data_IF_065615747401
#
_entry.id   IF_065615747401
#
_cell.length_a   1.000
_cell.length_b   1.000
_cell.length_c   1.000
_cell.angle_alpha   90.00
_cell.angle_beta   90.00
_cell.angle_gamma   90.00
#
_symmetry.space_group_name_H-M   'P 1'
#
loop_
_entity.id
_entity.type
_entity.pdbx_description
1 polymer ?
#
# COMPACT_ATOMS: atom_id res chain seq x y z
N UNK A 1 -21.34 12.83 7.66
CA UNK A 1 -20.96 11.88 9.35
C UNK A 1 -18.95 12.57 9.10
N UNK A 2 -18.30 13.35 9.56
CA UNK A 2 -17.01 13.30 9.33
C UNK A 2 -16.66 11.64 10.14
N UNK A 3 -15.00 11.11 9.21
CA UNK A 3 -14.42 10.29 9.68
C UNK A 3 -14.18 10.21 11.42
N UNK A 4 -14.60 8.88 12.36
CA UNK A 4 -13.87 8.85 13.67
C UNK A 4 -12.61 9.58 13.74
N UNK A 5 -11.64 9.24 13.19
CA UNK A 5 -10.12 9.93 13.20
C UNK A 5 -10.24 11.26 12.95
N UNK A 6 -11.21 11.65 11.92
CA UNK A 6 -10.91 13.23 11.43
C UNK A 6 -11.52 13.93 12.75
N UNK A 7 -13.24 13.34 13.36
CA UNK A 7 -13.70 14.22 14.20
C UNK A 7 -12.69 14.45 15.72
N UNK A 8 -12.13 13.00 16.18
CA UNK A 8 -11.33 12.73 17.17
C UNK A 8 -10.13 13.75 17.15
N UNK A 9 -9.63 13.65 16.33
CA UNK A 9 -8.07 14.88 16.20
C UNK A 9 -8.79 16.54 16.48
N UNK A 10 -10.21 16.94 15.49
CA UNK A 10 -10.44 18.06 15.50
C UNK A 10 -10.65 18.49 17.04
N UNK A 11 -11.75 17.79 17.67
CA UNK A 11 -12.32 17.85 19.06
C UNK A 11 -10.72 17.39 19.81
N UNK A 12 -10.03 17.04 20.05
CA UNK A 12 -8.97 16.82 20.86
C UNK A 12 -8.21 18.13 20.56
N UNK A 13 -8.13 19.15 19.43
CA UNK A 13 -6.91 20.42 19.36
C UNK A 13 -8.35 21.28 19.62
N UNK A 14 -9.77 21.85 19.52
CA UNK A 14 -10.66 22.35 20.60
C UNK A 14 -10.52 22.24 21.94
N UNK A 15 -10.58 21.08 22.10
CA UNK A 15 -10.30 20.62 23.70
C UNK A 15 -9.19 21.24 24.05
N UNK A 16 -7.85 21.19 23.63
CA UNK A 16 -6.70 21.70 24.18
C UNK A 16 -6.92 23.24 24.19
N UNK A 17 -8.22 24.02 23.86
CA UNK A 17 -7.56 25.24 23.10
C UNK A 17 -6.52 25.82 21.81
N UNK A 18 -7.48 26.46 21.13
CA UNK A 18 -6.53 27.12 19.93
C UNK A 18 -5.60 28.44 20.53
N UNK A 19 -4.53 27.83 20.00
CA UNK A 19 -3.33 29.10 20.46
C UNK A 19 -3.22 30.11 19.24
N UNK A 20 -2.80 31.37 19.63
CA UNK A 20 -2.25 32.08 18.51
C UNK A 20 -1.52 31.93 17.50
N UNK A 21 -1.53 31.73 16.02
CA UNK A 21 -0.73 31.13 15.08
C UNK A 21 -0.25 32.13 14.11
N UNK A 22 1.20 32.32 14.46
CA UNK A 22 2.04 33.11 13.05
C UNK A 22 1.81 33.14 11.96
N UNK A 23 1.27 33.71 10.84
CA UNK A 23 0.78 33.75 9.23
C UNK A 23 2.04 34.33 8.53
N UNK A 24 3.16 34.62 9.14
CA UNK A 24 4.29 35.24 8.58
C UNK A 24 5.83 34.51 8.84
N UNK A 25 6.18 34.35 7.79
CA UNK A 25 7.76 33.69 8.21
C UNK A 25 9.18 34.68 7.67
N UNK A 26 10.27 34.82 8.47
CA UNK A 26 11.49 35.61 7.91
C UNK A 26 12.07 34.73 7.02
N UNK A 27 11.66 34.42 5.69
CA UNK A 27 12.19 33.54 4.77
C UNK A 27 12.50 34.54 3.35
N UNK A 28 13.44 34.54 2.36
CA UNK A 28 13.68 35.31 1.56
C UNK A 28 13.32 35.11 0.13
N UNK A 29 12.26 34.11 0.30
CA UNK A 29 11.24 33.30 -0.70
C UNK A 29 9.99 33.16 -0.60
N UNK A 30 8.81 33.71 -0.86
CA UNK A 30 7.62 33.67 -0.87
C UNK A 30 6.86 35.06 -1.01
N UNK A 31 5.15 35.08 -0.71
CA UNK A 31 4.38 35.99 -0.89
C UNK A 31 5.03 36.96 0.21
N UNK A 32 5.46 38.21 -0.03
CA UNK A 32 5.34 38.99 0.93
C UNK A 32 3.98 39.34 1.83
N UNK A 33 4.49 39.50 2.72
CA UNK A 33 3.34 40.02 4.13
C UNK A 33 2.57 41.42 3.77
N UNK A 34 1.68 41.64 3.14
CA UNK A 34 1.12 43.05 2.52
C UNK A 34 0.54 43.68 4.06
N UNK A 35 0.81 43.89 4.84
CA UNK A 35 0.57 44.64 6.21
C UNK A 35 2.04 45.80 6.72
N UNK A 36 1.85 47.03 6.60
CA UNK A 36 2.56 47.94 7.11
C UNK A 36 3.52 47.35 8.39
N UNK A 37 4.55 47.37 8.77
CA UNK A 37 5.66 46.84 9.56
C UNK A 37 6.21 45.89 9.33
N UNK A 38 6.01 44.75 8.23
CA UNK A 38 6.14 43.55 7.86
C UNK A 38 6.99 43.32 6.85
N UNK A 39 7.43 43.90 6.69
CA UNK A 39 9.02 44.17 5.33
C UNK A 39 10.07 43.22 6.09
N UNK A 40 10.39 42.64 5.07
CA UNK A 40 11.01 41.47 4.56
C UNK A 40 10.56 39.92 5.18
N UNK A 41 9.19 40.24 5.68
CA UNK A 41 8.79 38.54 6.10
C UNK A 41 7.47 38.25 4.36
N UNK A 42 7.34 37.10 4.77
CA UNK A 42 6.67 36.03 3.51
C UNK A 42 5.59 35.57 4.76
N UNK A 43 4.10 35.48 4.13
CA UNK A 43 3.27 34.68 4.41
C UNK A 43 3.87 33.21 4.36
N UNK A 44 3.07 32.43 5.11
CA UNK A 44 3.26 31.11 5.90
C UNK A 44 2.95 30.68 4.76
N UNK A 45 3.55 29.77 3.84
CA UNK A 45 3.10 28.57 2.99
C UNK A 45 1.79 27.87 3.14
N UNK A 46 1.52 27.57 4.02
CA UNK A 46 0.23 26.13 4.43
C UNK A 46 -0.57 27.50 5.39
N UNK A 47 -0.42 28.94 4.85
CA UNK A 47 -1.34 29.59 6.02
C UNK A 47 -2.55 30.05 3.91
N UNK A 48 -1.60 30.19 3.35
CA UNK A 48 -2.10 30.83 1.74
C UNK A 48 -2.31 29.78 0.57
N UNK A 49 -1.53 28.25 1.32
CA UNK A 49 -1.67 27.48 -0.21
C UNK A 49 -3.53 27.00 -0.11
N UNK A 50 -4.42 26.76 0.78
CA UNK A 50 -5.51 26.10 0.52
C UNK A 50 -6.20 27.15 -0.70
N UNK A 51 -5.81 28.42 -0.74
CA UNK A 51 -6.43 29.30 -1.78
C UNK A 51 -6.15 29.05 -3.22
N UNK A 52 -5.30 27.96 -3.49
CA UNK A 52 -5.19 27.48 -4.36
C UNK A 52 -6.25 26.72 -4.77
N UNK A 53 -7.16 26.07 -4.62
CA UNK A 53 -7.87 25.16 -4.68
C UNK A 53 -8.96 26.55 -5.29
N UNK A 54 -9.12 27.75 -4.83
CA UNK A 54 -10.23 28.35 -5.41
C UNK A 54 -9.42 28.91 -6.47
N UNK A 55 -8.04 29.64 -6.69
CA UNK A 55 -7.46 29.67 -8.06
C UNK A 55 -7.61 28.86 -9.48
N UNK A 56 -7.28 27.61 -8.90
CA UNK A 56 -7.72 26.66 -10.16
C UNK A 56 -9.17 26.30 -10.14
N UNK A 57 -9.87 26.31 -9.45
CA UNK A 57 -11.18 26.40 -10.05
C UNK A 57 -11.26 27.28 -11.10
N UNK A 58 -11.33 29.03 -10.30
CA UNK A 58 -11.74 30.19 -10.90
C UNK A 58 -10.22 30.51 -12.64
N UNK A 59 -9.31 29.67 -12.59
CA UNK A 59 -8.82 29.57 -13.89
C UNK A 59 -9.37 28.80 -14.59
N UNK A 60 -9.49 27.38 -14.22
CA UNK A 60 -10.20 26.45 -15.15
C UNK A 60 -12.06 27.05 -15.32
N UNK A 61 -12.77 27.52 -14.24
CA UNK A 61 -14.02 28.29 -14.84
C UNK A 61 -14.22 29.68 -14.80
N UNK A 62 -13.58 30.39 -15.20
CA UNK A 62 -13.28 31.79 -15.15
C UNK A 62 -14.98 32.92 -14.75
N UNK A 63 -15.74 32.01 -15.84
CA UNK A 63 -17.11 32.89 -15.93
C UNK A 63 -18.01 32.17 -14.57
N UNK A 64 -17.80 30.90 -14.15
CA UNK A 64 -18.89 30.04 -13.34
C UNK A 64 -18.02 29.69 -12.13
N UNK A 65 -16.94 30.04 -11.70
CA UNK A 65 -16.20 29.40 -10.46
C UNK A 65 -16.88 30.00 -9.48
N UNK A 66 -17.78 30.85 -9.02
CA UNK A 66 -18.32 31.28 -7.57
C UNK A 66 -19.71 30.53 -7.39
N UNK A 67 -20.00 29.73 -8.37
CA UNK A 67 -21.28 28.35 -8.48
C UNK A 67 -20.31 27.62 -7.76
N UNK A 68 -19.19 27.22 -7.78
CA UNK A 68 -18.85 26.12 -7.20
C UNK A 68 -18.26 26.25 -6.02
N UNK A 69 -17.87 27.52 -5.48
CA UNK A 69 -17.26 28.07 -4.01
C UNK A 69 -18.41 28.75 -3.20
N UNK A 70 -19.26 29.88 -3.46
CA UNK A 70 -20.11 29.83 -3.02
C UNK A 70 -21.52 30.11 -3.19
N UNK A 71 -22.11 29.16 -3.83
CA UNK A 71 -23.36 28.64 -4.35
C UNK A 71 -23.62 28.17 -3.00
N UNK A 72 -25.12 27.72 -1.96
CA UNK A 72 -24.89 26.67 -0.55
C UNK A 72 -25.85 25.31 -1.49
N UNK A 73 -25.90 25.18 -2.36
CA UNK A 73 -25.88 23.97 -2.77
C UNK A 73 -25.08 22.89 -3.11
N UNK A 74 -23.90 23.93 -3.68
CA UNK A 74 -22.78 23.02 -4.54
C UNK A 74 -22.58 22.14 -2.55
N UNK A 75 -21.50 21.29 -2.78
CA UNK A 75 -21.17 20.19 -1.78
C UNK A 75 -19.25 20.19 -1.62
N UNK A 76 -18.98 20.38 -0.93
CA UNK A 76 -17.33 20.61 -0.77
C UNK A 76 -16.83 19.71 -0.11
N UNK A 77 -15.75 19.03 -0.71
CA UNK A 77 -15.36 17.57 -0.02
C UNK A 77 -13.38 17.78 -0.34
N UNK A 78 -13.18 17.51 0.78
CA UNK A 78 -11.72 17.52 0.64
C UNK A 78 -11.31 16.34 1.02
N UNK A 79 -10.52 15.55 -0.15
CA UNK A 79 -9.87 14.00 -0.03
C UNK A 79 -8.38 14.27 0.36
N UNK A 80 -7.76 14.18 1.95
CA UNK A 80 -6.16 14.43 2.46
C UNK A 80 -5.59 13.17 3.26
N UNK A 81 -4.89 13.10 3.41
CA UNK A 81 -3.83 12.54 4.51
C UNK A 81 -4.12 13.54 5.71
N UNK A 82 -3.95 12.16 6.77
CA UNK A 82 -4.24 12.70 7.97
C UNK A 82 -3.48 13.71 8.96
N UNK A 83 -1.92 14.20 8.46
CA UNK A 83 -1.51 15.83 8.43
C UNK A 83 -2.03 16.92 7.98
N UNK A 84 -2.93 16.55 7.45
CA UNK A 84 -3.61 18.17 6.61
C UNK A 84 -5.00 18.32 7.59
N UNK A 85 -5.47 17.59 8.45
CA UNK A 85 -6.76 17.24 9.13
C UNK A 85 -7.10 18.32 9.57
N UNK A 86 -6.16 19.03 10.63
CA UNK A 86 -6.07 20.67 11.12
C UNK A 86 -5.98 21.25 9.97
N UNK A 87 -5.37 21.41 9.19
CA UNK A 87 -5.57 22.48 8.27
C UNK A 87 -7.21 22.53 7.54
N UNK A 88 -7.81 21.71 7.02
CA UNK A 88 -8.87 21.31 5.94
C UNK A 88 -10.08 21.46 7.17
N UNK A 89 -9.84 21.14 8.79
CA UNK A 89 -11.09 21.69 9.21
C UNK A 89 -11.08 21.88 10.19
N UNK A 90 -10.04 22.87 10.29
CA UNK A 90 -10.15 23.75 11.17
C UNK A 90 -9.53 25.62 10.37
N UNK A 91 -8.69 25.14 9.89
CA UNK A 91 -7.67 26.55 9.66
C UNK A 91 -8.25 27.22 8.29
N UNK A 92 -8.47 26.37 7.55
CA UNK A 92 -9.60 26.80 5.99
C UNK A 92 -10.68 27.01 6.39
N UNK A 93 -11.37 26.26 6.96
CA UNK A 93 -12.69 26.85 7.37
C UNK A 93 -13.10 28.30 7.89
N UNK A 94 -12.13 27.93 9.15
CA UNK A 94 -12.19 29.38 9.74
C UNK A 94 -11.62 30.52 8.76
N UNK A 95 -11.05 30.35 7.84
CA UNK A 95 -10.35 31.69 7.00
C UNK A 95 -11.81 32.02 6.24
N UNK A 96 -12.83 31.07 5.73
CA UNK A 96 -13.72 31.18 4.37
C UNK A 96 -15.00 31.67 5.26
N UNK A 97 -14.96 31.20 6.31
CA UNK A 97 -15.99 31.82 7.77
C UNK A 97 -15.65 33.06 8.18
N UNK A 98 -14.46 33.37 8.23
CA UNK A 98 -13.97 34.66 8.90
C UNK A 98 -14.11 35.88 7.06
N UNK A 99 -14.23 35.32 6.12
CA UNK A 99 -14.33 36.46 4.77
C UNK A 99 -15.69 36.15 4.35
N UNK A 100 -16.68 35.45 4.80
CA UNK A 100 -18.06 35.35 4.85
C UNK A 100 -18.97 34.77 3.61
N UNK A 101 -17.93 34.71 2.06
CA UNK A 101 -19.10 34.43 1.03
C UNK A 101 -18.57 33.01 0.55
N UNK A 102 -17.50 32.29 1.21
CA UNK A 102 -17.50 31.06 0.54
C UNK A 102 -18.34 29.74 1.24
N UNK A 103 -18.66 28.83 0.67
CA UNK A 103 -18.84 27.93 1.27
C UNK A 103 -17.86 26.99 2.11
N UNK A 104 -18.39 26.34 3.24
CA UNK A 104 -17.89 25.17 4.17
C UNK A 104 -17.68 23.53 3.49
N UNK A 105 -16.78 23.24 4.35
CA UNK A 105 -16.25 21.95 3.52
C UNK A 105 -17.51 20.74 4.44
N UNK A 106 -18.29 20.51 3.92
CA UNK A 106 -19.69 19.48 4.50
C UNK A 106 -18.92 17.97 4.67
N UNK A 107 -17.49 17.89 3.97
CA UNK A 107 -17.10 16.18 4.57
C UNK A 107 -15.38 16.52 4.40
N UNK A 108 -14.68 16.09 5.27
CA UNK A 108 -13.05 15.70 4.72
C UNK A 108 -13.35 14.11 4.93
N UNK A 109 -13.05 13.56 4.04
CA UNK A 109 -12.42 12.16 4.36
C UNK A 109 -11.20 11.99 4.16
N UNK A 110 -10.22 11.82 4.97
CA UNK A 110 -8.50 11.62 5.28
C UNK A 110 -8.30 10.43 5.72
N UNK A 111 -7.43 10.25 5.05
CA UNK A 111 -6.63 9.07 4.98
C UNK A 111 -5.53 8.73 6.18
N UNK A 112 -5.50 7.44 7.01
CA UNK A 112 -3.73 6.93 7.37
C UNK A 112 -2.65 6.90 6.48
N UNK A 113 -1.74 6.75 7.11
CA UNK A 113 -0.33 6.24 5.95
C UNK A 113 -0.38 5.15 5.74
N UNK A 114 0.03 4.86 4.45
CA UNK A 114 0.23 3.40 3.70
C UNK A 114 1.54 3.73 3.80
N UNK A 115 2.25 2.37 4.59
CA UNK A 115 3.44 2.39 4.63
C UNK A 115 4.08 1.33 3.55
N UNK A 116 5.36 0.66 3.17
CA UNK A 116 5.66 -0.44 1.96
C UNK A 116 7.05 -0.94 2.74
N UNK A 117 6.47 -2.31 3.10
CA UNK A 117 7.24 -3.51 3.62
C UNK A 117 7.30 -3.01 4.61
N UNK A 118 6.36 -2.97 5.62
CA UNK A 118 6.94 -2.62 7.34
C UNK A 118 7.59 -0.67 7.24
N UNK A 119 7.91 -0.59 6.63
CA UNK A 119 8.64 0.70 6.45
C UNK A 119 7.50 2.41 5.64
N UNK A 120 8.25 3.42 6.69
CA UNK A 120 7.47 4.39 6.18
C UNK A 120 7.75 4.93 4.45
N UNK A 121 6.61 5.24 3.89
CA UNK A 121 7.31 5.52 2.06
C UNK A 121 8.30 7.16 2.20
N UNK A 122 9.19 7.41 1.54
CA UNK A 122 10.32 8.30 1.71
C UNK A 122 10.84 8.12 0.44
N UNK A 123 10.55 9.67 -0.05
CA UNK A 123 11.01 10.14 -1.56
C UNK A 123 12.88 10.40 -1.23
N UNK A 124 12.96 10.81 -0.07
CA UNK A 124 14.63 11.26 0.16
C UNK A 124 15.74 10.41 0.29
N UNK A 125 14.87 8.73 0.31
CA UNK A 125 15.64 7.76 0.74
C UNK A 125 15.32 6.68 -0.47
N UNK A 126 14.63 7.24 -1.23
CA UNK A 126 14.31 6.10 -2.48
C UNK A 126 13.33 5.16 -2.08
N UNK A 127 12.99 5.15 -1.20
CA UNK A 127 12.13 3.71 -0.49
C UNK A 127 10.68 3.95 -1.20
N UNK A 128 10.36 3.34 -2.29
CA UNK A 128 8.91 3.59 -2.72
C UNK A 128 8.84 3.22 -3.91
N UNK A 129 7.57 2.26 -4.51
CA UNK A 129 6.64 2.09 -5.75
C UNK A 129 6.95 3.49 -6.65
N UNK A 130 7.55 3.46 -7.42
CA UNK A 130 7.63 4.62 -8.36
C UNK A 130 7.16 4.37 -9.38
N UNK A 131 5.69 5.56 -10.20
CA UNK A 131 4.71 4.77 -10.54
C UNK A 131 5.45 4.28 -12.24
N UNK A 132 6.21 5.17 -13.05
CA UNK A 132 6.87 4.47 -13.68
C UNK A 132 7.30 3.77 -14.28
N UNK A 133 8.21 3.14 -12.86
CA UNK A 133 8.63 1.87 -12.91
C UNK A 133 7.95 0.64 -12.97
N UNK A 134 6.79 1.04 -12.09
CA UNK A 134 5.79 -0.14 -11.85
C UNK A 134 5.32 -0.40 -13.23
N UNK A 135 4.73 0.27 -14.16
CA UNK A 135 4.39 0.30 -15.45
C UNK A 135 5.56 -0.27 -16.74
N UNK A 136 6.36 0.20 -16.11
CA UNK A 136 7.11 -0.67 -17.12
C UNK A 136 7.50 -2.14 -16.31
N UNK A 137 7.81 -2.62 -15.13
CA UNK A 137 8.02 -3.97 -14.99
C UNK A 137 6.59 -4.21 -14.95
N UNK A 138 5.11 -4.17 -15.07
CA UNK A 138 3.93 -4.60 -15.00
C UNK A 138 3.06 -4.33 -15.69
N UNK A 139 3.69 -4.48 -17.25
CA UNK A 139 2.78 -3.59 -18.31
C UNK A 139 1.38 -4.53 -18.60
N UNK A 140 0.51 -3.49 -18.56
CA UNK A 140 -1.17 -3.58 -18.93
C UNK A 140 -1.33 -4.04 -17.16
N UNK A 141 -0.96 -3.79 -16.41
CA UNK A 141 -1.56 -4.19 -15.06
C UNK A 141 -1.78 -2.74 -13.84
N UNK A 142 -2.29 -1.99 -14.41
CA UNK A 142 -2.89 -0.69 -13.91
C UNK A 142 -3.60 -0.67 -13.05
N UNK A 143 -4.71 -1.72 -13.33
CA UNK A 143 -5.95 -2.09 -12.91
C UNK A 143 -5.68 -3.18 -11.21
N UNK A 144 -4.58 -4.11 -11.37
CA UNK A 144 -3.40 -4.51 -10.38
C UNK A 144 -3.54 -3.85 -9.04
N UNK A 145 -2.51 -2.66 -9.62
CA UNK A 145 -2.32 -1.69 -8.39
C UNK A 145 -3.27 -1.00 -8.02
N UNK A 146 -4.43 -0.23 -8.63
CA UNK A 146 -5.46 0.36 -8.53
C UNK A 146 -6.20 -0.61 -7.49
N UNK A 147 -6.40 -1.70 -8.30
CA UNK A 147 -7.26 -3.12 -6.84
C UNK A 147 -6.73 -3.15 -5.40
N UNK A 148 -5.28 -3.07 -5.32
CA UNK A 148 -4.71 -3.21 -4.46
C UNK A 148 -4.47 -2.10 -3.68
N UNK A 149 -4.37 -0.90 -3.98
CA UNK A 149 -4.35 0.53 -3.23
C UNK A 149 -5.68 0.66 -2.38
N UNK A 150 -6.52 0.82 -3.55
CA UNK A 150 -8.09 0.74 -2.81
C UNK A 150 -8.22 -0.24 -1.73
N UNK A 151 -8.19 -1.71 -1.85
CA UNK A 151 -8.19 -2.70 -0.64
C UNK A 151 -7.28 -2.13 0.25
N UNK A 152 -6.10 -1.84 0.00
CA UNK A 152 -5.37 -1.96 1.42
C UNK A 152 -5.24 0.09 1.62
N UNK A 153 -6.15 0.30 1.17
CA UNK A 153 -6.63 2.03 1.47
C UNK A 153 -6.64 2.81 2.85
N UNK A 154 -6.22 3.42 3.89
CA UNK A 154 -5.76 3.44 4.91
C UNK A 154 -7.16 4.49 5.25
N UNK A 155 -8.25 3.89 4.72
CA UNK A 155 -9.26 5.03 5.80
C UNK A 155 -9.46 4.98 6.53
N UNK A 156 -9.35 3.67 8.17
CA UNK A 156 -9.64 4.38 9.18
C UNK A 156 -8.30 4.41 10.09
N UNK A 157 -7.12 3.59 9.58
CA UNK A 157 -5.59 3.21 9.99
C UNK A 157 -4.94 2.88 9.24
N UNK A 158 -3.63 3.11 9.81
CA UNK A 158 -2.44 2.90 9.01
C UNK A 158 -2.74 1.27 8.59
N UNK A 159 -1.85 1.32 7.44
CA UNK A 159 -1.53 0.16 6.74
C UNK A 159 -0.29 -0.18 5.51
N UNK A 160 0.22 -1.00 5.08
CA UNK A 160 1.00 -1.62 4.44
C UNK A 160 0.93 -2.09 3.22
N UNK A 161 1.48 -1.70 2.01
CA UNK A 161 1.45 -2.23 1.16
C UNK A 161 2.52 -3.12 0.98
N UNK A 162 2.45 -4.49 0.42
CA UNK A 162 3.40 -5.44 0.47
C UNK A 162 3.27 -6.39 -1.03
N UNK A 163 4.63 -6.42 -1.60
CA UNK A 163 4.57 -7.32 -2.68
C UNK A 163 3.71 -8.63 -2.56
N UNK A 164 4.00 -9.06 -1.57
CA UNK A 164 3.32 -10.32 -1.30
C UNK A 164 1.55 -10.28 -1.45
N UNK A 165 1.33 -9.36 -0.80
CA UNK A 165 0.09 -9.12 -1.10
C UNK A 165 -0.39 -8.51 -1.92
N UNK A 166 -0.02 -7.65 -2.66
CA UNK A 166 -0.32 -7.31 -4.23
C UNK A 166 -0.38 -8.81 -4.88
N UNK A 167 0.57 -9.82 -5.47
CA UNK A 167 0.42 -10.83 -5.52
C UNK A 167 -0.84 -11.69 -5.29
N UNK A 168 -0.74 -11.97 -3.89
CA UNK A 168 -1.76 -12.43 -3.43
C UNK A 168 -3.55 -12.04 -3.96
N UNK A 169 -3.36 -10.83 -3.73
CA UNK A 169 -4.70 -10.66 -4.51
C UNK A 169 -4.94 -10.42 -5.77
N UNK A 170 -3.76 -10.47 -6.38
CA UNK A 170 -4.17 -10.72 -7.85
C UNK A 170 -5.10 -11.82 -8.30
N UNK A 171 -3.59 -12.44 -7.41
CA UNK A 171 -4.24 -14.49 -8.01
C UNK A 171 -5.27 -14.80 -7.25
N UNK A 172 -5.72 -14.14 -6.52
CA UNK A 172 -6.96 -15.02 -5.80
C UNK A 172 -7.76 -14.64 -5.95
N UNK A 173 -7.92 -12.94 -5.74
CA UNK A 173 -8.94 -12.13 -6.34
C UNK A 173 -9.28 -12.46 -7.34
N UNK A 174 -8.34 -11.42 -8.55
CA UNK A 174 -8.58 -10.63 -9.78
C UNK A 174 -8.90 -11.98 -10.90
N UNK A 175 -7.68 -12.66 -10.38
CA UNK A 175 -7.47 -13.92 -11.41
C UNK A 175 -8.81 -15.42 -10.85
N UNK A 176 -9.02 -15.53 -9.83
CA UNK A 176 -9.43 -16.61 -9.47
C UNK A 176 -10.94 -16.66 -8.74
N UNK A 177 -11.37 -15.16 -9.06
CA UNK A 177 -12.44 -14.82 -8.38
C UNK A 177 -13.15 -14.47 -9.88
N UNK A 178 -12.71 -12.71 -10.30
CA UNK A 178 -13.45 -12.22 -11.54
C UNK A 178 -12.94 -13.17 -12.43
N UNK A 179 -11.91 -12.93 -13.06
CA UNK A 179 -11.23 -13.61 -14.23
C UNK A 179 -11.86 -14.78 -14.96
N UNK A 180 -12.10 -15.44 -13.91
CA UNK A 180 -12.51 -17.36 -13.46
C UNK A 180 -13.81 -16.99 -13.96
N UNK A 181 -14.64 -16.16 -12.80
CA UNK A 181 -15.84 -16.29 -13.39
C UNK A 181 -16.72 -15.58 -15.00
N UNK A 182 -15.59 -14.53 -14.87
CA UNK A 182 -15.72 -14.08 -16.75
C UNK A 182 -15.43 -14.74 -17.32
N UNK A 183 -14.56 -15.70 -17.41
CA UNK A 183 -13.42 -16.77 -18.89
C UNK A 183 -15.31 -17.84 -18.87
N UNK A 184 -15.12 -18.23 -17.44
CA UNK A 184 -16.26 -19.36 -17.88
C UNK A 184 -18.07 -19.09 -18.44
N UNK A 185 -18.44 -18.18 -18.11
CA UNK A 185 -19.18 -17.77 -18.47
C UNK A 185 -19.36 -17.27 -20.28
N UNK A 186 -18.28 -16.83 -20.39
CA UNK A 186 -18.07 -16.43 -22.28
C UNK A 186 -17.75 -17.56 -23.12
N UNK A 187 -16.78 -18.55 -22.37
CA UNK A 187 -16.36 -19.74 -22.82
C UNK A 187 -17.46 -20.93 -23.25
N UNK A 188 -18.14 -20.96 -21.87
CA UNK A 188 -19.47 -21.98 -22.08
C UNK A 188 -20.54 -21.60 -23.13
N UNK A 189 -20.56 -19.63 -23.05
CA UNK A 189 -21.68 -19.27 -23.89
C UNK A 189 -20.53 -19.39 -25.71
N UNK A 190 -19.79 -19.31 -25.66
CA UNK A 190 -18.96 -19.68 -26.97
C UNK A 190 -19.15 -21.20 -27.36
N UNK A 191 -18.87 -22.33 -26.58
CA UNK A 191 -19.40 -23.95 -26.94
C UNK A 191 -20.59 -23.70 -26.89
N UNK A 192 -21.24 -23.15 -26.60
CA UNK A 192 -22.69 -24.25 -26.56
C UNK A 192 -23.68 -22.89 -27.19
N UNK A 193 -23.49 -21.71 -27.63
CA UNK A 193 -24.52 -20.87 -28.04
C UNK A 193 -23.83 -20.26 -29.14
N UNK A 194 -22.78 -20.46 -29.93
CA UNK A 194 -21.64 -19.63 -30.65
C UNK A 194 -21.43 -17.92 -30.53
N UNK A 195 -21.31 -17.76 -29.06
CA UNK A 195 -21.08 -16.43 -28.48
C UNK A 195 -22.23 -15.59 -28.88
N UNK A 196 -23.47 -16.18 -28.77
CA UNK A 196 -24.66 -15.34 -28.61
C UNK A 196 -25.79 -15.41 -27.44
N UNK A 197 -26.06 -14.32 -26.38
CA UNK A 197 -26.87 -14.42 -25.68
C UNK A 197 -27.75 -15.38 -25.61
N UNK A 198 -27.41 -16.68 -24.98
CA UNK A 198 -29.11 -17.02 -25.35
C UNK A 198 -30.52 -16.61 -24.57
N UNK A 199 -31.73 -16.98 -25.06
CA UNK A 199 -33.14 -17.22 -24.27
C UNK A 199 -32.97 -17.53 -23.09
N UNK A 200 -33.62 -16.72 -21.90
CA UNK A 200 -34.18 -17.28 -21.01
C UNK A 200 -35.44 -17.94 -20.71
N UNK A 201 -35.36 -19.07 -19.94
CA UNK A 201 -36.45 -20.19 -20.26
C UNK A 201 -36.84 -19.52 -18.74
N UNK A 202 -37.58 -20.47 -18.40
CA UNK A 202 -38.75 -20.73 -17.04
C UNK A 202 -37.69 -20.32 -15.97
N UNK A 203 -38.06 -19.49 -15.03
CA UNK A 203 -36.87 -19.33 -13.53
C UNK A 203 -37.27 -20.07 -12.53
N UNK A 204 -36.24 -20.77 -12.24
CA UNK A 204 -36.26 -21.33 -10.85
C UNK A 204 -36.43 -19.96 -9.70
N UNK A 205 -36.45 -20.97 -8.33
CA UNK A 205 -36.84 -19.90 -7.35
C UNK A 205 -35.55 -19.62 -6.84
N UNK A 206 -33.78 -20.27 -6.98
CA UNK A 206 -32.63 -20.31 -6.69
C UNK A 206 -32.27 -18.98 -7.99
N UNK A 207 -33.10 -19.23 -9.22
CA UNK A 207 -32.45 -18.25 -10.57
C UNK A 207 -32.90 -16.79 -9.73
N UNK A 208 -34.12 -16.71 -9.46
CA UNK A 208 -34.68 -15.83 -8.74
C UNK A 208 -34.38 -14.85 -7.97
N UNK A 209 -33.36 -15.54 -6.56
CA UNK A 209 -32.10 -15.64 -5.31
C UNK A 209 -31.15 -15.11 -6.16
N UNK A 210 -30.66 -15.60 -6.74
CA UNK A 210 -30.00 -15.11 -7.42
C UNK A 210 -30.05 -13.79 -8.31
N UNK A 211 -30.90 -13.55 -9.19
CA UNK A 211 -31.21 -12.01 -9.21
C UNK A 211 -31.94 -11.34 -8.94
N UNK A 212 -31.73 -11.36 -7.57
CA UNK A 212 -32.56 -10.36 -6.31
C UNK A 212 -30.87 -9.95 -5.74
N UNK A 213 -30.35 -11.00 -5.65
CA UNK A 213 -29.10 -11.13 -4.87
C UNK A 213 -27.97 -9.95 -5.46
N UNK A 214 -27.86 -10.05 -7.02
CA UNK A 214 -26.71 -9.08 -7.45
C UNK A 214 -27.06 -7.45 -7.98
N UNK A 215 -29.58 -7.72 -7.63
CA UNK A 215 -29.85 -6.04 -7.48
C UNK A 215 -29.56 -5.47 -6.45
N UNK A 216 -28.90 -6.01 -5.25
CA UNK A 216 -29.43 -5.84 -4.00
C UNK A 216 -27.75 -5.36 -3.69
N UNK A 217 -26.77 -5.79 -4.21
CA UNK A 217 -25.50 -5.01 -4.42
C UNK A 217 -25.40 -3.86 -5.22
N UNK A 218 -26.10 -3.30 -6.12
CA UNK A 218 -26.04 -1.79 -5.94
C UNK A 218 -26.31 -1.03 -5.37
N UNK A 219 -27.23 -1.01 -4.41
CA UNK A 219 -27.97 -0.20 -3.52
C UNK A 219 -26.52 -0.11 -1.96
N UNK A 220 -25.92 -1.53 -1.93
CA UNK A 220 -24.96 -1.56 -1.36
C UNK A 220 -23.52 -0.32 -1.48
N UNK A 221 -23.24 -0.57 -2.84
CA UNK A 221 -22.42 -0.07 -3.27
C UNK A 221 -22.59 1.39 -3.33
N UNK A 222 -24.01 1.59 -3.77
CA UNK A 222 -23.81 3.22 -4.12
C UNK A 222 -23.68 3.60 -2.39
N UNK A 223 -24.42 3.14 -1.63
CA UNK A 223 -24.28 3.37 -0.09
C UNK A 223 -22.85 3.74 0.51
N UNK A 224 -22.05 3.02 0.36
CA UNK A 224 -20.82 2.66 0.63
C UNK A 224 -19.83 3.86 0.16
N UNK A 225 -19.88 3.66 -1.40
CA UNK A 225 -19.55 5.05 -2.01
C UNK A 225 -19.86 6.34 -1.48
N UNK A 226 -21.49 7.03 -1.45
CA UNK A 226 -21.50 7.85 -0.94
C UNK A 226 -20.82 8.55 0.21
N UNK A 227 -20.82 7.71 1.14
CA UNK A 227 -19.23 7.90 2.66
C UNK A 227 -18.44 7.85 2.38
N UNK A 228 -17.91 7.84 1.32
CA UNK A 228 -16.17 7.24 0.95
C UNK A 228 -15.46 5.96 1.73
N UNK A 229 -16.16 5.02 1.76
CA UNK A 229 -15.66 3.37 2.08
C UNK A 229 -15.52 2.65 0.70
N UNK A 230 -14.11 3.53 0.44
CA UNK A 230 -13.59 2.84 -1.22
C UNK A 230 -13.74 1.05 -0.59
N UNK A 231 -12.37 1.01 -0.20
CA UNK A 231 -12.25 -0.61 0.51
C UNK A 231 -13.29 -1.69 0.28
N UNK A 232 -14.61 -1.06 1.10
CA UNK A 232 -16.14 -1.63 1.45
C UNK A 232 -16.72 -1.79 0.16
N UNK A 233 -16.87 -0.71 -0.70
CA UNK A 233 -17.23 -0.70 -1.69
C UNK A 233 -16.76 -1.65 -2.81
N UNK A 234 -15.52 -1.62 -3.05
CA UNK A 234 -15.14 -2.60 -4.22
C UNK A 234 -14.88 -4.15 -3.53
N UNK A 235 -14.72 -4.17 -2.33
CA UNK A 235 -15.24 -5.69 -1.93
C UNK A 235 -16.35 -5.52 -2.40
N UNK A 236 -17.57 -4.96 -1.98
CA UNK A 236 -18.96 -5.80 -2.44
C UNK A 236 -18.82 -5.71 -3.95
N UNK A 237 -18.82 -4.73 -5.01
CA UNK A 237 -18.55 -5.02 -6.31
C UNK A 237 -17.95 -6.36 -6.60
N UNK A 238 -16.91 -6.85 -5.79
CA UNK A 238 -16.75 -8.36 -6.09
C UNK A 238 -17.34 -9.58 -5.75
N UNK A 239 -18.62 -9.25 -4.89
CA UNK A 239 -19.27 -10.01 -4.66
C UNK A 239 -20.45 -10.46 -5.50
N UNK A 240 -20.58 -9.58 -6.59
CA UNK A 240 -21.22 -10.07 -8.15
C UNK A 240 -20.19 -10.84 -8.93
N UNK A 241 -19.19 -11.11 -8.31
CA UNK A 241 -18.12 -12.10 -8.98
C UNK A 241 -18.45 -13.34 -8.44
N UNK A 242 -18.30 -13.47 -6.92
CA UNK A 242 -18.67 -14.52 -6.44
C UNK A 242 -19.81 -15.01 -6.38
N UNK A 243 -21.15 -14.75 -6.36
CA UNK A 243 -22.46 -14.68 -7.14
C UNK A 243 -22.54 -15.56 -8.32
N UNK A 244 -21.74 -14.94 -8.93
CA UNK A 244 -21.70 -15.55 -10.17
C UNK A 244 -20.89 -16.86 -10.10
N UNK A 245 -19.48 -16.95 -9.35
CA UNK A 245 -18.67 -18.75 -9.67
C UNK A 245 -19.75 -19.14 -8.90
N UNK A 246 -20.37 -18.96 -7.58
CA UNK A 246 -21.46 -19.75 -6.83
C UNK A 246 -22.53 -20.27 -7.99
N UNK A 247 -23.28 -19.50 -8.34
CA UNK A 247 -24.06 -19.96 -9.14
C UNK A 247 -23.75 -20.78 -10.37
N UNK A 248 -22.71 -20.70 -11.30
CA UNK A 248 -22.34 -21.53 -12.25
C UNK A 248 -21.66 -23.07 -11.58
N UNK A 249 -21.46 -22.86 -10.20
CA UNK A 249 -20.70 -24.20 -9.72
C UNK A 249 -22.05 -25.16 -9.13
N UNK A 250 -23.24 -24.20 -8.49
CA UNK A 250 -24.29 -25.16 -8.18
C UNK A 250 -25.45 -25.40 -8.76
N UNK A 251 -25.11 -24.61 -10.14
CA UNK A 251 -26.68 -25.24 -11.69
C UNK A 251 -25.25 -25.90 -12.61
N UNK A 252 -24.22 -26.42 -12.48
CA UNK A 252 -23.54 -27.29 -13.49
C UNK A 252 -23.85 -26.87 -14.44
N UNK A 253 -24.00 -26.12 -15.29
CA UNK A 253 -24.48 -26.48 -16.67
C UNK A 253 -24.02 -27.27 -18.06
N UNK A 254 -22.30 -27.12 -17.74
CA UNK A 254 -22.11 -28.34 -18.26
C UNK A 254 -21.99 -29.69 -18.48
N UNK A 255 -23.01 -29.79 -17.10
CA UNK A 255 -23.50 -31.22 -16.63
C UNK A 255 -24.68 -31.61 -17.84
N UNK A 256 -25.37 -30.40 -17.68
CA UNK A 256 -26.79 -29.98 -17.97
C UNK A 256 -27.12 -30.24 -19.92
N UNK A 257 -25.88 -29.62 -20.52
CA UNK A 257 -25.70 -29.74 -21.99
C UNK A 257 -26.48 -31.00 -22.63
N UNK A 258 -25.91 -31.77 -22.03
CA UNK A 258 -26.19 -33.05 -22.55
C UNK A 258 -27.80 -33.56 -23.03
N UNK A 259 -28.54 -32.60 -21.66
CA UNK A 259 -29.84 -33.04 -21.46
C UNK A 259 -30.63 -32.39 -21.69
N UNK A 260 -30.69 -30.61 -21.44
CA UNK A 260 -31.39 -29.51 -21.01
C UNK A 260 -30.78 -28.31 -21.47
N UNK A 261 -30.45 -28.13 -23.06
CA UNK A 261 -30.30 -26.51 -23.39
C UNK A 261 -31.08 -25.82 -23.41
N UNK A 262 -32.10 -25.89 -23.29
CA UNK A 262 -33.23 -24.68 -22.63
C UNK A 262 -32.59 -24.25 -20.96
N UNK A 263 -31.77 -25.21 -19.98
CA UNK A 263 -32.09 -24.86 -18.74
C UNK A 263 -30.56 -24.54 -19.10
N UNK A 264 -29.79 -24.97 -19.65
CA UNK A 264 -28.33 -24.30 -20.09
C UNK A 264 -27.92 -22.74 -20.36
N UNK A 265 -29.27 -22.70 -21.34
CA UNK A 265 -29.44 -21.33 -21.85
C UNK A 265 -29.59 -19.97 -20.84
N UNK A 266 -30.73 -20.61 -20.19
CA UNK A 266 -31.22 -19.98 -18.66
C UNK A 266 -29.98 -19.21 -17.79
N UNK A 267 -29.48 -21.12 -17.52
CA UNK A 267 -28.00 -19.68 -16.51
C UNK A 267 -27.26 -19.06 -17.23
N UNK A 268 -26.85 -19.18 -18.45
CA UNK A 268 -25.69 -18.85 -19.27
C UNK A 268 -25.99 -17.17 -19.51
N UNK A 269 -27.43 -17.32 -19.81
CA UNK A 269 -27.92 -15.65 -19.57
C UNK A 269 -28.35 -14.89 -18.30
N UNK A 270 -28.30 -15.62 -17.16
CA UNK A 270 -28.30 -14.73 -15.90
C UNK A 270 -26.52 -14.22 -15.62
N UNK A 271 -26.08 -15.76 -16.01
CA UNK A 271 -24.37 -15.58 -15.51
C UNK A 271 -24.12 -14.28 -16.49
N UNK A 272 -24.20 -13.85 -17.73
CA UNK A 272 -24.08 -13.11 -18.78
C UNK A 272 -24.49 -11.42 -18.33
N UNK A 273 -25.42 -11.62 -17.76
CA UNK A 273 -25.89 -10.47 -17.46
C UNK A 273 -25.07 -10.14 -15.96
N UNK A 274 -24.95 -11.16 -15.14
CA UNK A 274 -23.89 -10.34 -13.92
C UNK A 274 -22.11 -9.85 -14.66
N UNK A 275 -22.03 -10.83 -15.67
CA UNK A 275 -20.98 -10.28 -16.10
C UNK A 275 -20.84 -8.91 -16.37
N UNK A 276 -21.55 -8.26 -17.22
CA UNK A 276 -22.30 -7.03 -17.72
C UNK A 276 -22.25 -6.09 -16.65
N UNK A 277 -23.01 -6.64 -15.44
CA UNK A 277 -23.08 -5.53 -14.22
C UNK A 277 -22.08 -5.82 -13.43
N UNK A 278 -20.78 -6.77 -13.49
CA UNK A 278 -19.59 -6.30 -12.91
C UNK A 278 -18.65 -5.03 -13.87
N UNK A 279 -18.35 -5.24 -15.30
CA UNK A 279 -18.14 -4.55 -16.08
C UNK A 279 -18.40 -2.94 -15.44
N UNK A 280 -19.57 -2.62 -15.15
CA UNK A 280 -20.30 -1.26 -13.90
C UNK A 280 -20.14 -0.98 -13.11
N UNK A 281 -19.96 -2.08 -12.20
CA UNK A 281 -19.90 -1.73 -10.81
C UNK A 281 -18.26 -1.42 -10.45
N UNK A 282 -17.10 -2.51 -11.63
CA UNK A 282 -15.54 -2.01 -11.72
C UNK A 282 -15.21 -0.75 -12.33
N UNK A 283 -16.19 -0.47 -13.24
CA UNK A 283 -15.63 1.22 -13.78
C UNK A 283 -14.80 2.10 -12.88
N UNK A 284 -15.58 2.29 -11.72
CA UNK A 284 -15.23 3.53 -11.02
C UNK A 284 -13.67 3.28 -10.60
N UNK A 285 -13.29 1.20 -10.39
CA UNK A 285 -12.22 0.57 -9.50
C UNK A 285 -11.10 0.56 -10.81
N UNK A 286 -11.28 -0.32 -11.95
CA UNK A 286 -10.97 -1.01 -12.61
C UNK A 286 -10.91 -0.53 -14.13
N UNK A 287 -11.14 0.70 -14.32
CA UNK A 287 -11.34 1.21 -16.11
C UNK A 287 -10.97 0.57 -17.15
N UNK A 288 -9.95 0.06 -16.98
CA UNK A 288 -8.76 -0.95 -18.20
C UNK A 288 -9.60 -1.69 -17.85
N UNK A 289 -10.23 -2.95 -17.22
CA UNK A 289 -10.30 -4.00 -17.23
C UNK A 289 -11.79 -4.47 -17.75
N UNK A 290 -12.76 -3.13 -17.25
CA UNK A 290 -13.83 -2.84 -17.53
C UNK A 290 -14.07 -1.93 -19.14
N UNK A 291 -13.16 -1.77 -19.50
CA UNK A 291 -13.36 -1.70 -20.90
C UNK A 291 -13.05 -2.91 -21.70
N UNK A 292 -11.87 -3.51 -21.13
CA UNK A 292 -11.57 -4.61 -21.60
C UNK A 292 -13.00 -5.97 -21.83
N UNK A 293 -13.37 -5.70 -20.84
CA UNK A 293 -14.85 -6.39 -20.97
C UNK A 293 -15.92 -5.89 -21.48
N UNK A 294 -16.15 -4.29 -21.51
CA UNK A 294 -17.34 -4.41 -22.06
C UNK A 294 -17.31 -4.60 -24.04
N UNK A 295 -15.37 -5.01 -24.29
CA UNK A 295 -15.20 -5.06 -25.37
C UNK A 295 -15.64 -6.63 -26.07
N UNK A 296 -15.17 -7.42 -25.03
CA UNK A 296 -15.44 -8.66 -24.84
C UNK A 296 -16.81 -9.19 -24.81
N UNK A 297 -18.03 -8.35 -24.20
CA UNK A 297 -19.37 -7.95 -24.39
C UNK A 297 -19.50 -7.53 -25.72
N UNK A 298 -18.97 -6.89 -26.36
CA UNK A 298 -19.67 -6.50 -27.79
C UNK A 298 -20.41 -5.27 -27.56
N UNK A 299 -20.46 -4.25 -26.40
CA UNK A 299 -20.77 -3.23 -25.95
C UNK A 299 -19.81 -2.05 -25.75
N UNK A 300 -20.90 -0.67 -26.38
CA UNK A 300 -19.81 0.65 -26.21
C UNK A 300 -20.14 0.74 -25.16
N UNK A 301 -21.37 1.26 -24.81
CA UNK A 301 -20.98 1.77 -22.91
C UNK A 301 -22.29 1.22 -22.09
N UNK A 302 -21.96 1.56 -20.68
CA UNK A 302 -23.50 1.34 -19.91
C UNK A 302 -22.97 2.69 -18.74
N UNK A 303 -24.32 3.10 -18.65
CA UNK A 303 -24.40 3.80 -17.67
C UNK A 303 -24.71 3.01 -15.78
N UNK A 304 -24.01 4.22 -15.12
CA UNK A 304 -24.05 3.82 -13.38
C UNK A 304 -25.36 3.34 -13.20
N UNK A 305 -26.53 4.40 -13.96
CA UNK A 305 -28.11 3.73 -13.54
C UNK A 305 -28.43 2.54 -13.89
N UNK A 306 -27.67 1.75 -14.84
CA UNK A 306 -27.90 0.02 -15.12
C UNK A 306 -27.43 -0.84 -14.55
N UNK A 307 -26.38 -0.71 -13.50
CA UNK A 307 -26.38 -1.65 -12.86
C UNK A 307 -27.23 -2.15 -11.70
N UNK A 308 -27.37 -3.35 -11.72
CA UNK A 308 -28.20 -4.23 -10.44
C UNK A 308 -29.70 -5.07 -12.34
N UNK A 309 -29.53 -4.20 -12.94
CA UNK A 309 -30.73 -4.76 -14.16
C UNK A 309 -30.08 -6.26 -14.41
N UNK A 310 -30.91 -6.67 -15.37
CA UNK A 310 -31.07 -8.32 -15.41
C UNK A 310 -31.36 -8.47 -17.10
N UNK A 311 -31.37 -7.55 -17.97
CA UNK A 311 -31.53 -7.22 -19.26
C UNK A 311 -30.51 -6.74 -19.51
N UNK A 312 -29.38 -6.78 -19.66
CA UNK A 312 -28.29 -5.23 -20.29
C UNK A 312 -28.16 -5.92 -21.49
N UNK A 313 -27.60 -7.34 -21.69
CA UNK A 313 -27.25 -8.30 -22.77
C UNK A 313 -28.52 -8.82 -23.89
N UNK A 314 -29.03 -8.24 -24.29
CA UNK A 314 -30.58 -8.69 -25.52
C UNK A 314 -29.98 -9.85 -25.97
N UNK A 315 -31.29 -10.51 -25.81
CA UNK A 315 -31.00 -12.44 -26.54
C UNK A 315 -30.60 -12.12 -28.29
N UNK A 316 -29.97 -13.28 -28.29
CA UNK A 316 -29.06 -12.95 -29.57
C UNK A 316 -28.28 -12.47 -29.79
N UNK A 317 -27.89 -11.22 -28.61
CA UNK A 317 -26.55 -10.66 -28.93
C UNK A 317 -25.66 -11.16 -29.27
N UNK A 318 -24.52 -10.86 -29.77
CA UNK A 318 -23.67 -11.67 -30.35
C UNK A 318 -22.41 -11.07 -29.28
N UNK A 319 -21.27 -11.70 -28.80
CA UNK A 319 -20.05 -11.36 -28.07
C UNK A 319 -19.16 -11.81 -28.83
N UNK A 320 -18.16 -10.84 -28.86
CA UNK A 320 -16.68 -10.89 -29.19
C UNK A 320 -15.62 -12.53 -28.40
N UNK A 321 -14.65 -12.90 -29.12
CA UNK A 321 -14.04 -13.60 -28.03
C UNK A 321 -13.42 -13.32 -27.09
N UNK A 322 -13.62 -14.55 -26.50
CA UNK A 322 -13.12 -14.38 -24.95
C UNK A 322 -11.70 -14.57 -24.57
N UNK A 323 -11.38 -13.11 -23.99
CA UNK A 323 -9.97 -13.07 -23.58
C UNK A 323 -9.66 -13.22 -22.14
N UNK A 324 -8.50 -13.74 -21.33
CA UNK A 324 -8.39 -13.62 -19.97
C UNK A 324 -8.07 -11.89 -19.57
N UNK A 325 -8.97 -11.94 -18.32
CA UNK A 325 -9.44 -10.46 -18.47
C UNK A 325 -7.87 -9.92 -17.39
N UNK A 326 -7.17 -10.71 -16.61
CA UNK A 326 -6.38 -10.73 -15.37
C UNK A 326 -4.93 -12.07 -15.73
N UNK A 327 -4.20 -12.34 -15.59
CA UNK A 327 -2.86 -13.13 -15.63
C UNK A 327 -2.30 -13.16 -14.09
N UNK A 328 -1.56 -14.28 -13.38
CA UNK A 328 -1.02 -14.51 -12.60
C UNK A 328 0.17 -13.55 -12.57
N UNK A 329 0.39 -13.46 -11.43
CA UNK A 329 1.96 -13.15 -11.38
C UNK A 329 2.56 -13.87 -10.54
N UNK A 330 3.69 -14.53 -11.25
CA UNK A 330 4.52 -15.27 -10.57
C UNK A 330 5.47 -14.56 -9.28
N UNK A 331 5.81 -15.66 -8.80
CA UNK A 331 7.04 -15.66 -7.32
C UNK A 331 8.39 -14.89 -7.64
N UNK A 332 8.94 -15.01 -9.11
CA UNK A 332 10.06 -14.59 -9.71
C UNK A 332 10.44 -13.03 -9.74
N UNK A 333 8.84 -12.46 -10.05
CA UNK A 333 8.69 -11.38 -10.66
C UNK A 333 8.35 -10.36 -9.41
N UNK A 334 7.99 -11.00 -8.24
CA UNK A 334 7.47 -10.77 -6.78
C UNK A 334 9.28 -10.65 -6.06
N UNK A 335 9.52 -11.11 -5.87
CA UNK A 335 10.88 -11.67 -5.60
C UNK A 335 12.25 -10.53 -5.97
N UNK A 336 12.33 -10.20 -7.28
CA UNK A 336 12.76 -8.95 -8.31
C UNK A 336 12.66 -7.45 -7.60
N UNK A 337 11.00 -7.69 -7.60
CA UNK A 337 10.87 -6.39 -6.76
C UNK A 337 10.61 -5.79 -5.26
N UNK A 338 10.90 -6.70 -4.71
CA UNK A 338 11.52 -7.32 -2.85
C UNK A 338 12.56 -6.83 -3.18
N UNK A 339 13.93 -7.96 -3.61
CA UNK A 339 15.34 -7.49 -4.15
C UNK A 339 15.56 -6.03 -4.45
N UNK A 340 14.83 -5.29 -5.47
CA UNK A 340 14.86 -3.61 -6.07
C UNK A 340 14.55 -2.71 -4.72
N UNK A 341 14.10 -3.53 -3.40
CA UNK A 341 13.66 -2.54 -2.60
C UNK A 341 15.11 -2.55 -1.23
N UNK A 342 15.33 -4.13 -1.06
CA UNK A 342 16.67 -4.21 -0.68
C UNK A 342 17.78 -3.66 -0.76
N UNK A 343 18.16 -3.72 -1.82
CA UNK A 343 19.18 -3.21 -2.84
C UNK A 343 19.12 -1.61 -2.44
N UNK A 344 18.07 -0.70 -2.38
CA UNK A 344 17.67 0.79 -2.61
C UNK A 344 18.08 0.64 -0.73
N UNK A 345 17.64 0.32 0.15
CA UNK A 345 17.77 -0.18 1.81
C UNK A 345 19.11 -0.09 1.71
N UNK A 346 20.20 -1.05 1.17
CA UNK A 346 21.21 -1.44 1.54
C UNK A 346 22.36 -0.12 0.62
N UNK A 347 21.95 0.48 -0.44
CA UNK A 347 22.59 1.96 -0.44
C UNK A 347 22.47 3.49 -0.15
N UNK A 348 21.43 3.37 0.60
CA UNK A 348 21.00 3.88 1.79
C UNK A 348 21.62 4.21 3.09
N UNK A 349 21.62 3.02 3.47
CA UNK A 349 23.17 2.81 4.78
C UNK A 349 24.17 2.58 4.71
N UNK A 350 24.48 2.41 3.78
CA UNK A 350 26.36 3.00 2.48
C UNK A 350 26.33 3.93 2.41
N UNK A 351 25.39 5.05 1.94
CA UNK A 351 25.16 6.17 1.67
C UNK A 351 25.60 7.55 2.98
N UNK A 352 24.75 7.01 4.07
CA UNK A 352 24.59 7.46 5.02
C UNK A 352 25.79 6.93 6.61
N UNK A 353 26.34 5.73 6.39
CA UNK A 353 27.70 5.26 6.93
C UNK A 353 28.47 6.80 7.03
N UNK A 354 28.82 7.30 8.22
CA UNK A 354 30.09 8.17 8.43
C UNK A 354 30.93 7.70 9.60
N UNK A 355 31.86 7.34 9.01
CA UNK A 355 33.19 6.56 9.79
C UNK A 355 32.98 7.62 11.29
N UNK A 356 33.80 7.15 12.45
CA UNK A 356 33.99 7.79 13.51
C UNK A 356 35.23 8.50 13.13
N UNK A 357 35.74 10.03 13.17
CA UNK A 357 36.98 10.62 13.16
C UNK A 357 38.32 9.86 13.59
N UNK A 358 38.73 9.81 13.10
CA UNK A 358 40.36 9.21 13.31
C UNK A 358 40.61 10.01 14.76
N UNK A 359 41.16 9.01 15.55
CA UNK A 359 41.66 10.06 17.02
C UNK A 359 42.88 10.11 17.03
N UNK A 360 43.27 11.18 17.57
CA UNK A 360 45.02 11.84 17.71
C UNK A 360 45.77 10.40 17.75
N UNK A 361 47.11 10.57 16.79
CA UNK A 361 47.96 9.92 16.66
C UNK A 361 48.44 9.51 17.70
N UNK A 362 49.17 8.35 18.22
CA UNK A 362 49.44 7.09 19.09
C UNK A 362 51.17 7.22 18.91
N UNK A 363 52.26 7.02 19.70
CA UNK A 363 53.03 6.96 19.46
C UNK A 363 53.20 5.44 19.20
N UNK A 364 54.21 4.61 18.72
CA UNK A 364 54.52 3.03 18.65
C UNK A 364 54.54 2.66 20.03
N UNK A 365 55.46 2.78 20.93
CA UNK A 365 55.79 2.80 22.39
C UNK A 365 54.02 2.49 23.05
N UNK A 366 52.95 3.73 22.45
CA UNK A 366 51.80 3.56 23.21
C UNK A 366 51.04 1.76 22.65
N UNK A 367 51.37 1.34 21.65
CA UNK A 367 50.92 0.58 20.88
C UNK A 367 51.29 -0.64 21.14
N UNK A 368 52.67 -0.70 21.31
CA UNK A 368 53.34 -1.58 22.15
C UNK A 368 53.10 -2.34 23.63
N UNK A 369 52.48 -1.10 24.16
CA UNK A 369 51.87 -1.41 25.56
C UNK A 369 50.36 -2.48 25.52
N UNK A 370 50.20 -2.60 24.66
CA UNK A 370 48.53 -3.79 24.18
C UNK A 370 49.31 -5.40 23.81
N UNK A 371 49.25 -5.85 25.01
CA UNK A 371 49.32 -7.59 24.65
C UNK A 371 48.07 -8.18 23.57
N UNK A 372 47.91 -8.07 22.45
CA UNK A 372 47.66 -8.68 21.27
C UNK A 372 47.60 -10.24 21.06
N UNK A 373 46.93 -11.16 21.32
CA UNK A 373 46.86 -12.70 21.46
C UNK A 373 45.72 -13.09 20.22
N UNK A 374 45.77 -14.42 20.19
CA UNK A 374 44.95 -15.14 19.25
C UNK A 374 44.77 -16.64 19.81
N UNK A 375 43.30 -16.52 20.69
CA UNK A 375 42.77 -17.67 21.38
C UNK A 375 41.82 -18.28 20.56
N UNK A 376 41.44 -19.78 21.24
CA UNK A 376 40.39 -20.49 20.67
C UNK A 376 39.12 -20.12 21.54
N UNK A 377 38.32 -20.43 21.51
CA UNK A 377 36.48 -20.31 21.32
C UNK A 377 36.32 -21.24 21.83
N UNK A 378 36.57 -21.97 23.42
CA UNK A 378 35.57 -22.53 23.43
C UNK A 378 35.02 -22.71 24.25
N UNK A 379 34.00 -21.92 24.73
CA UNK A 379 32.97 -21.61 24.88
C UNK A 379 31.72 -20.59 24.40
N UNK A 380 30.29 -19.94 23.98
CA UNK A 380 30.09 -19.18 23.48
C UNK A 380 29.00 -18.82 23.84
N UNK A 381 28.18 -18.09 24.43
CA UNK A 381 26.40 -18.23 25.25
C UNK A 381 26.00 -16.82 24.89
N UNK A 382 24.52 -16.61 24.69
CA UNK A 382 24.10 -15.34 24.98
C UNK A 382 23.88 -14.84 26.13
N UNK A 383 24.31 -13.76 26.37
CA UNK A 383 23.93 -12.94 27.86
C UNK A 383 22.46 -12.73 28.40
N UNK A 384 22.05 -13.61 29.42
CA UNK A 384 20.52 -12.87 30.02
C UNK A 384 20.37 -11.82 29.76
N UNK A 385 19.80 -11.20 29.67
CA UNK A 385 18.79 -9.86 29.12
C UNK A 385 19.65 -8.75 28.52
N UNK A 386 20.60 -9.25 27.66
CA UNK A 386 21.07 -7.98 26.80
C UNK A 386 21.21 -8.59 25.50
N UNK A 387 20.30 -8.49 24.44
CA UNK A 387 20.37 -8.65 23.05
C UNK A 387 21.67 -8.84 22.11
N UNK A 388 22.31 -8.13 22.54
CA UNK A 388 23.49 -7.67 22.14
C UNK A 388 25.21 -8.17 22.37
N UNK A 389 25.14 -8.96 23.31
CA UNK A 389 26.31 -9.17 24.19
C UNK A 389 26.21 -10.89 24.08
N UNK A 390 27.11 -11.29 23.67
CA UNK A 390 27.67 -12.39 23.31
C UNK A 390 29.19 -12.45 24.46
N UNK A 391 28.58 -14.01 25.39
CA UNK A 391 29.90 -14.61 26.46
C UNK A 391 30.72 -15.59 25.83
N UNK A 392 32.05 -15.23 26.13
CA UNK A 392 32.86 -16.28 25.81
C UNK A 392 33.49 -17.06 26.71
N UNK A 393 34.28 -18.01 26.68
CA UNK A 393 35.62 -18.41 27.01
C UNK A 393 36.55 -19.13 26.16
N UNK A 394 37.76 -17.74 26.05
CA UNK A 394 38.63 -17.81 25.40
C UNK A 394 40.07 -18.70 26.01
N UNK A 395 40.93 -19.78 25.09
CA UNK A 395 42.07 -20.28 25.77
C UNK A 395 43.12 -20.01 24.73
N UNK A 396 43.74 -19.35 25.51
CA UNK A 396 45.18 -18.13 24.90
C UNK A 396 46.37 -19.51 24.37
N UNK A 397 46.39 -20.42 25.41
CA UNK A 397 47.75 -21.96 25.52
C UNK A 397 48.53 -21.31 26.78
N UNK A 398 47.69 -20.19 27.33
CA UNK A 398 48.34 -19.64 28.65
C UNK A 398 47.32 -20.04 29.58
N UNK A 399 46.51 -19.15 29.85
CA UNK A 399 44.89 -19.44 30.55
C UNK A 399 43.38 -19.15 30.24
N UNK A 400 42.70 -19.57 30.36
CA UNK A 400 41.14 -19.32 29.71
C UNK A 400 40.28 -18.03 30.71
N UNK A 401 40.41 -17.05 29.73
CA UNK A 401 39.62 -15.68 30.14
C UNK A 401 38.06 -16.43 29.15
N UNK A 402 37.27 -14.85 30.08
CA UNK A 402 36.38 -14.44 30.12
C UNK A 402 36.21 -13.38 29.48
N UNK A 403 35.07 -13.37 28.08
CA UNK A 403 35.61 -11.98 27.36
C UNK A 403 33.91 -11.85 27.15
N UNK A 404 33.35 -10.68 27.57
CA UNK A 404 31.88 -10.29 26.79
C UNK A 404 32.18 -8.90 25.62
N UNK A 405 31.46 -9.46 24.66
CA UNK A 405 31.66 -8.37 23.26
C UNK A 405 29.96 -8.62 22.61
N UNK A 406 29.98 -7.26 22.12
CA UNK A 406 28.73 -6.87 21.33
C UNK A 406 28.18 -6.93 20.02
N UNK A 407 28.99 -8.55 19.91
CA UNK A 407 28.58 -9.06 18.69
C UNK A 407 27.28 -10.20 18.03
N UNK A 408 26.66 -10.02 18.95
CA UNK A 408 25.28 -11.03 19.09
C UNK A 408 24.73 -10.88 17.94
N UNK A 409 24.52 -9.71 17.48
CA UNK A 409 23.65 -9.00 16.36
C UNK A 409 23.70 -10.25 14.73
N UNK A 410 25.19 -10.05 14.78
CA UNK A 410 25.89 -10.71 12.97
C UNK A 410 27.10 -11.98 13.76
N UNK A 411 26.25 -12.62 15.00
CA UNK A 411 26.76 -13.94 14.92
C UNK A 411 25.98 -15.14 16.02
N UNK A 412 25.66 -16.52 15.77
CA UNK A 412 25.29 -17.23 16.68
C UNK A 412 26.17 -17.77 17.47
N UNK A 413 26.36 -18.54 18.66
CA UNK A 413 26.79 -18.91 19.65
C UNK A 413 28.29 -20.36 19.08
N UNK A 414 26.83 -20.50 18.79
CA UNK A 414 27.06 -22.30 17.99
C UNK A 414 28.13 -22.07 16.38
N UNK A 415 28.15 -20.90 15.96
CA UNK A 415 29.24 -20.63 14.72
C UNK A 415 30.65 -20.24 14.98
N UNK A 416 30.37 -19.82 16.28
CA UNK A 416 32.22 -19.28 16.89
C UNK A 416 32.45 -20.42 17.99
N UNK A 417 32.38 -21.26 18.44
CA UNK A 417 32.88 -22.23 19.49
C UNK A 417 34.05 -23.49 18.28
N UNK A 418 34.82 -23.28 18.68
CA UNK A 418 36.14 -24.06 18.27
C UNK A 418 36.80 -22.79 17.20
N UNK A 419 36.50 -21.81 16.73
CA UNK A 419 37.05 -20.76 16.14
C UNK A 419 38.30 -20.21 16.58
N UNK A 420 38.79 -19.79 16.10
CA UNK A 420 40.03 -18.97 16.61
C UNK A 420 39.71 -17.37 16.42
N UNK A 421 40.22 -16.29 17.57
CA UNK A 421 40.08 -14.92 17.52
C UNK A 421 41.37 -14.30 18.09
N UNK A 422 41.61 -12.94 17.33
CA UNK A 422 42.35 -12.20 18.24
C UNK A 422 41.68 -11.33 19.45
N UNK A 423 42.49 -11.17 20.34
CA UNK A 423 41.51 -9.97 21.19
C UNK A 423 43.02 -9.54 21.73
N UNK A 424 42.17 -8.21 22.75
CA UNK A 424 43.07 -7.80 23.87
C UNK A 424 43.71 -7.88 25.18
N UNK A 425 44.62 -8.93 25.70
CA UNK A 425 44.51 -10.11 26.88
C UNK A 425 44.86 -8.84 28.27
N UNK A 426 45.76 -7.71 28.08
CA UNK A 426 46.14 -6.84 29.24
C UNK A 426 45.14 -5.74 29.03
N UNK A 427 43.78 -5.82 28.86
CA UNK A 427 42.85 -4.96 29.43
C UNK A 427 42.21 -5.14 30.84
N UNK A 428 41.95 -4.16 32.04
CA UNK A 428 42.12 -3.90 33.27
C UNK A 428 40.41 -4.69 33.20
N UNK A 429 40.49 -5.72 33.88
CA UNK A 429 38.65 -6.24 33.82
C UNK A 429 38.24 -5.38 34.18
N UNK A 430 36.06 -5.49 33.20
CA UNK A 430 34.91 -4.50 33.19
C UNK A 430 33.78 -5.47 33.69
N UNK A 431 33.61 -4.98 34.25
CA UNK A 431 31.92 -5.62 34.45
C UNK A 431 31.12 -5.26 33.73
N UNK A 432 30.35 -6.23 33.34
CA UNK A 432 29.86 -5.83 31.42
C UNK A 432 28.31 -6.89 32.10
N UNK A 433 27.08 -6.19 32.57
CA UNK A 433 25.75 -7.10 32.71
C UNK A 433 25.97 -7.99 33.97
N UNK A 434 26.91 -7.77 35.07
CA UNK A 434 27.07 -8.64 35.88
C UNK A 434 27.91 -10.02 35.73
N UNK A 435 28.95 -9.85 34.37
CA UNK A 435 29.72 -10.42 33.72
C UNK A 435 31.48 -10.02 33.44
N UNK A 436 32.38 -10.51 34.40
CA UNK A 436 33.37 -9.82 34.69
C UNK A 436 34.45 -10.19 33.10
N UNK A 437 34.73 -9.07 31.97
CA UNK A 437 35.25 -9.40 30.80
C UNK A 437 36.36 -9.05 31.11
N UNK A 438 37.50 -9.65 31.00
CA UNK A 438 39.22 -9.85 30.66
C UNK A 438 39.94 -9.64 29.54
N UNK A 439 39.52 -8.86 28.68
CA UNK A 439 39.81 -8.59 27.78
C UNK A 439 38.84 -7.78 26.53
N UNK A 440 39.38 -7.66 24.87
CA UNK A 440 38.22 -7.31 24.29
C UNK A 440 38.65 -7.94 22.95
N UNK A 441 37.60 -8.50 22.17
CA UNK A 441 38.11 -9.23 21.03
C UNK A 441 37.52 -8.02 19.68
N UNK A 442 38.74 -8.44 18.83
CA UNK A 442 38.66 -7.61 17.50
C UNK A 442 38.07 -8.18 16.74
N UNK A 443 37.12 -7.89 15.92
CA UNK A 443 36.63 -8.54 14.93
C UNK A 443 35.83 -7.11 14.17
N UNK A 444 35.75 -7.63 12.99
CA UNK A 444 35.47 -7.06 11.78
C UNK A 444 34.35 -7.13 11.48
N UNK A 445 33.06 -6.06 11.35
CA UNK A 445 31.72 -6.70 11.31
C UNK A 445 31.01 -5.98 9.79
N UNK A 446 32.39 -5.99 9.24
CA UNK A 446 32.04 -5.29 8.16
C UNK A 446 32.45 -6.15 6.40
N UNK A 447 33.30 -7.30 6.73
CA UNK A 447 33.03 -8.01 5.55
C UNK A 447 32.74 -9.74 5.19
N UNK A 448 31.40 -9.44 4.68
CA UNK A 448 30.75 -10.88 4.75
C UNK A 448 31.68 -11.29 3.02
N UNK A 449 32.42 -10.23 2.39
CA UNK A 449 32.63 -10.66 1.18
C UNK A 449 34.23 -11.46 1.58
N UNK A 450 34.37 -12.36 0.68
CA UNK A 450 35.57 -13.18 0.40
C UNK A 450 36.56 -11.91 -0.09
N UNK A 451 37.56 -11.68 0.26
CA UNK A 451 39.04 -11.08 -0.12
C UNK A 451 39.53 -11.32 -1.33
N UNK A 452 39.88 -10.56 -2.15
CA UNK A 452 40.22 -11.69 -3.21
C UNK A 452 41.33 -12.29 -3.38
N UNK A 453 42.20 -12.48 -2.08
CA UNK A 453 42.94 -13.47 -1.78
C UNK A 453 43.00 -14.94 -1.35
N UNK A 454 41.93 -15.22 -0.81
CA UNK A 454 41.21 -16.90 -0.45
C UNK A 454 40.50 -17.23 -1.45
N UNK A 455 40.84 -17.22 -2.84
CA UNK A 455 40.45 -17.61 -4.10
C UNK A 455 42.10 -17.79 -4.46
N UNK A 456 43.10 -18.51 -4.23
CA UNK A 456 44.27 -18.97 -4.86
C UNK A 456 44.70 -20.00 -4.13
#
# INVERSE_FOLDING_TARGET
>A
EWRPNVYGQCKSWLDMGLQPRAVSRDLDWGIPVPVEGAEGKVLYVWFDAPIGYISNTKELLPDSWETWWKDPETRLIHFIGKDNIVFHCIVFPAMLKAEGSYILPDNVPSNEFLNLEGDKISTSRNWAVWLHEYLADFPGKQDVLRYVLTANAPETKDNDFTWKDFQARNNNELVAVYGNFVNRAMVLTQKYFDGRVPAQGSLTDYDKETLKEFADVKAEVEKLLDVFKFRDAQKEAMNLARIGNKYLADTEPWKLAKTDMERVGTILNISLQLVANLAIAFDPFLPFSSEKLRKMLNMDTFEWSELGKDNLLPVGHQLNKPELLFEKIEDATIEAQVQKLLDTKKANEEANYKANPIRPNIEFDDFTKLDIRVGTILECQKVPKADKLLQFKIDDGLETRTIVSGIAKHYQPEELVGKQVCFIANLAPRKLKGIVSEGMILSCLLYTSPSPRDGA
#
